data_IF_049398211118
#
_entry.id   IF_049398211118
#
_cell.length_a   1.000
_cell.length_b   1.000
_cell.length_c   1.000
_cell.angle_alpha   90.00
_cell.angle_beta   90.00
_cell.angle_gamma   90.00
#
_symmetry.space_group_name_H-M   'P 1'
#
loop_
_entity.id
_entity.type
_entity.pdbx_description
1 polymer ?
#
# COMPACT_ATOMS: atom_id res chain seq x y z
N UNK A 1 6.39 7.85 24.94
CA UNK A 1 5.93 7.16 23.15
C UNK A 1 5.51 7.91 22.04
N UNK A 2 5.94 8.35 20.93
CA UNK A 2 5.05 9.24 20.27
C UNK A 2 3.31 8.55 19.60
N UNK A 3 2.84 9.20 19.01
CA UNK A 3 1.65 8.91 18.85
C UNK A 3 1.58 7.49 17.94
N UNK A 4 0.72 6.58 18.24
CA UNK A 4 0.68 5.34 17.58
C UNK A 4 2.50 4.52 17.50
N UNK A 5 2.62 4.63 18.27
CA UNK A 5 4.15 3.80 18.83
C UNK A 5 3.76 2.16 18.61
N UNK A 6 3.04 1.75 19.09
CA UNK A 6 2.80 0.08 18.72
C UNK A 6 2.20 0.02 17.81
N UNK A 7 1.17 0.82 16.69
CA UNK A 7 1.00 -0.18 15.49
C UNK A 7 2.16 0.51 14.79
N UNK A 8 3.65 0.80 14.96
CA UNK A 8 4.55 1.23 14.44
C UNK A 8 5.61 -0.31 14.76
N UNK A 9 5.27 -0.61 16.39
CA UNK A 9 6.26 -1.86 16.51
C UNK A 9 5.56 -3.33 16.14
N UNK A 10 3.70 -2.94 16.07
CA UNK A 10 3.71 -4.06 15.22
C UNK A 10 3.77 -3.97 13.55
N UNK A 11 3.91 -3.09 12.67
CA UNK A 11 4.25 -3.52 11.60
C UNK A 11 5.64 -3.89 10.98
N UNK A 12 6.47 -4.01 12.21
CA UNK A 12 8.01 -4.43 12.10
C UNK A 12 7.98 -5.36 12.28
N UNK A 13 6.54 -6.57 11.94
CA UNK A 13 6.38 -8.07 11.78
C UNK A 13 6.83 -8.55 10.68
N UNK A 14 8.19 -9.06 10.15
CA UNK A 14 8.45 -9.21 8.62
C UNK A 14 8.52 -10.50 9.01
N UNK A 15 7.23 -11.44 8.52
CA UNK A 15 7.68 -12.93 8.37
C UNK A 15 8.19 -13.73 6.98
N UNK A 16 8.72 -12.43 5.83
CA UNK A 16 9.12 -12.38 5.01
C UNK A 16 10.74 -12.41 5.03
N UNK A 17 10.75 -11.61 6.18
CA UNK A 17 12.45 -11.46 6.64
C UNK A 17 13.18 -10.71 5.17
N UNK A 18 12.23 -9.58 4.59
CA UNK A 18 12.68 -8.81 3.12
C UNK A 18 13.46 -7.51 4.34
N UNK A 19 13.28 -7.32 5.58
CA UNK A 19 14.25 -6.15 6.10
C UNK A 19 13.64 -4.93 6.20
N UNK A 20 13.09 -4.85 5.20
CA UNK A 20 12.17 -2.89 5.01
C UNK A 20 11.45 -2.82 6.41
N UNK A 21 10.43 -3.45 6.95
CA UNK A 21 10.26 -3.03 8.11
C UNK A 21 10.35 -2.86 8.94
N UNK A 22 12.04 -3.17 9.12
CA UNK A 22 12.94 -2.50 10.19
C UNK A 22 13.23 -1.11 10.23
N UNK A 23 13.54 -0.57 8.38
CA UNK A 23 13.50 0.39 8.65
C UNK A 23 12.48 1.33 8.67
N UNK A 24 11.65 1.26 9.01
CA UNK A 24 10.30 1.94 9.83
C UNK A 24 10.78 3.32 10.34
N UNK A 25 10.27 4.35 9.86
CA UNK A 25 10.78 5.63 11.47
C UNK A 25 9.86 5.64 12.16
N UNK A 26 10.48 6.07 13.06
CA UNK A 26 9.28 6.77 14.21
C UNK A 26 8.07 8.11 14.13
N UNK A 27 7.24 7.62 13.97
CA UNK A 27 6.56 9.05 13.77
C UNK A 27 5.82 9.11 11.96
N UNK A 28 5.94 8.02 11.75
CA UNK A 28 5.69 8.10 10.25
C UNK A 28 4.63 7.61 10.36
N UNK A 29 3.48 6.68 10.68
CA UNK A 29 2.04 6.54 10.39
C UNK A 29 1.05 7.84 11.11
N UNK A 30 1.73 8.59 12.42
CA UNK A 30 1.21 9.96 12.58
C UNK A 30 1.01 10.90 11.51
N UNK A 31 2.04 11.43 10.92
CA UNK A 31 2.31 11.96 9.70
C UNK A 31 1.09 11.70 8.47
N UNK A 32 0.98 10.08 8.06
CA UNK A 32 0.35 9.85 7.08
C UNK A 32 -0.89 9.97 7.16
N UNK A 33 -1.30 9.95 8.74
CA UNK A 33 -2.75 9.78 8.50
C UNK A 33 -2.98 11.67 8.74
N UNK A 34 -2.45 12.05 9.40
CA UNK A 34 -2.71 13.78 9.43
C UNK A 34 -2.77 14.31 7.64
N UNK A 35 -1.72 13.80 6.84
CA UNK A 35 -2.14 13.94 5.98
C UNK A 35 -3.44 13.66 4.62
N UNK A 36 -3.66 12.43 5.10
CA UNK A 36 -4.76 11.47 4.56
C UNK A 36 -5.72 13.02 5.37
N UNK A 37 -6.24 12.71 6.57
CA UNK A 37 -7.10 13.52 6.80
C UNK A 37 -7.36 14.95 6.40
N UNK A 38 -6.46 15.92 6.09
CA UNK A 38 -6.39 17.20 5.95
C UNK A 38 -6.88 17.31 3.91
N UNK A 39 -6.52 16.34 3.24
CA UNK A 39 -6.32 16.08 2.08
C UNK A 39 -8.17 15.94 1.67
N UNK A 40 -8.86 16.43 0.66
CA UNK A 40 -10.17 16.51 0.20
C UNK A 40 -10.37 14.98 -1.10
N UNK A 41 -9.15 15.33 -1.75
CA UNK A 41 -8.95 14.25 -3.11
C UNK A 41 -7.38 13.56 -2.86
N UNK A 42 -7.67 12.27 -3.00
CA UNK A 42 -6.61 11.33 -2.63
C UNK A 42 -6.21 10.26 -3.85
N UNK A 43 -5.07 10.05 -4.51
CA UNK A 43 -4.74 9.43 -5.87
C UNK A 43 -3.65 8.25 -4.77
N UNK A 44 -4.42 6.93 -5.23
CA UNK A 44 -3.25 5.73 -4.60
C UNK A 44 -2.66 4.58 -6.20
N UNK A 45 -1.23 5.02 -6.11
CA UNK A 45 -0.97 3.87 -7.21
C UNK A 45 -1.06 2.63 -6.44
N UNK A 46 -1.31 1.59 -7.37
CA UNK A 46 -1.31 -0.13 -6.70
C UNK A 46 -0.80 -0.99 -7.82
N UNK A 47 -0.28 -2.07 -7.93
CA UNK A 47 -0.53 -3.56 -8.68
C UNK A 47 1.04 -3.59 -8.37
N UNK A 48 1.14 -4.51 -8.70
CA UNK A 48 2.19 -5.25 -8.69
C UNK A 48 1.66 -6.52 -9.84
N UNK A 49 3.31 -6.15 -10.87
CA UNK A 49 3.14 -7.64 -11.68
C UNK A 49 3.51 -8.76 -11.39
N UNK A 50 3.68 -9.86 -11.74
CA UNK A 50 4.41 -11.64 -11.76
C UNK A 50 4.26 -12.17 -12.96
N UNK A 51 5.33 -11.57 -13.74
CA UNK A 51 5.55 -12.38 -14.70
C UNK A 51 5.48 -13.38 -15.24
N UNK A 52 6.00 -14.20 -13.78
CA UNK A 52 5.88 -15.97 -13.50
C UNK A 52 4.40 -16.30 -13.88
N UNK A 53 3.57 -15.85 -13.47
CA UNK A 53 2.21 -15.99 -13.29
C UNK A 53 1.24 -15.58 -14.49
N UNK A 54 1.69 -14.44 -15.00
CA UNK A 54 0.88 -13.48 -16.02
C UNK A 54 0.19 -12.92 -15.43
N UNK A 55 0.26 -12.28 -14.06
CA UNK A 55 -0.85 -11.93 -13.52
C UNK A 55 -0.55 -11.06 -12.42
N UNK A 56 -1.23 -9.99 -11.72
CA UNK A 56 -1.26 -9.49 -10.61
C UNK A 56 -1.00 -9.69 -9.53
N UNK A 57 -0.40 -9.28 -8.13
CA UNK A 57 -0.67 -10.13 -7.24
C UNK A 57 -1.45 -9.55 -5.89
N UNK A 58 -1.69 -10.79 -5.07
CA UNK A 58 -2.52 -10.24 -3.46
C UNK A 58 -2.12 -9.15 -2.97
N UNK A 59 -0.85 -8.89 -2.62
CA UNK A 59 0.15 -7.52 -2.25
C UNK A 59 -0.46 -6.20 -2.94
N UNK A 60 -0.92 -5.41 -2.42
CA UNK A 60 -1.10 -3.94 -2.74
C UNK A 60 -3.12 -3.94 -2.89
N UNK A 61 -3.19 -4.51 -3.95
CA UNK A 61 -5.02 -4.43 -4.74
C UNK A 61 -5.75 -4.54 -3.03
N UNK A 62 -5.68 -5.11 -2.06
CA UNK A 62 -7.00 -5.33 -0.78
C UNK A 62 -6.10 -3.96 0.19
N UNK A 63 -5.13 -3.61 0.11
CA UNK A 63 -4.52 -2.48 1.27
C UNK A 63 -5.13 -1.07 0.43
N UNK A 64 -5.09 -1.30 -0.97
CA UNK A 64 -5.42 0.14 -1.93
C UNK A 64 -6.85 0.09 -1.47
N UNK A 65 -7.63 -0.94 -1.62
CA UNK A 65 -9.10 -0.74 -1.82
C UNK A 65 -10.14 -0.57 -0.77
N UNK A 66 -9.33 -1.28 0.89
CA UNK A 66 -9.51 -1.24 2.42
C UNK A 66 -9.21 0.57 2.36
N UNK A 67 -8.19 1.41 2.47
CA UNK A 67 -7.35 2.33 2.44
C UNK A 67 -8.36 3.57 1.91
N UNK A 68 -8.87 3.22 0.52
CA UNK A 68 -9.64 4.05 -0.68
C UNK A 68 -11.08 3.89 0.40
N UNK A 69 -11.73 2.83 0.62
CA UNK A 69 -13.02 2.81 1.25
C UNK A 69 -12.97 3.40 2.64
N UNK A 70 -11.81 3.61 3.54
CA UNK A 70 -11.95 4.10 4.66
C UNK A 70 -11.98 5.86 4.66
N UNK A 71 -11.42 5.91 3.37
CA UNK A 71 -11.22 7.87 3.11
C UNK A 71 -12.30 7.85 2.96
N UNK A 72 -13.26 7.05 2.13
CA UNK A 72 -14.46 7.62 1.26
C UNK A 72 -15.87 7.38 2.38
N UNK A 73 -15.56 7.08 3.03
CA UNK A 73 -16.12 6.78 4.39
C UNK A 73 -15.60 8.04 5.71
N UNK A 74 -14.56 8.73 5.06
CA UNK A 74 -14.27 10.07 6.24
C UNK A 74 -14.57 11.24 5.11
N UNK A 75 -15.59 11.06 3.93
CA UNK A 75 -16.09 12.09 2.87
C UNK A 75 -14.61 12.89 2.24
N UNK A 76 -13.09 12.12 1.98
CA UNK A 76 -12.95 12.04 0.73
C UNK A 76 -13.06 11.38 -0.65
N UNK A 77 -12.18 12.00 -1.58
CA UNK A 77 -12.37 11.42 -3.19
C UNK A 77 -11.24 10.73 -3.09
N UNK A 78 -11.56 10.08 -4.04
CA UNK A 78 -10.16 8.76 -3.90
C UNK A 78 -10.16 7.80 -5.55
N UNK A 79 -9.03 8.90 -5.93
CA UNK A 79 -8.59 7.91 -7.43
C UNK A 79 -7.48 6.82 -7.32
N UNK A 80 -7.78 5.43 -7.74
CA UNK A 80 -7.03 4.36 -7.90
C UNK A 80 -6.07 4.82 -9.24
N UNK A 81 -4.58 4.69 -9.35
CA UNK A 81 -4.16 4.38 -10.37
C UNK A 81 -3.60 3.04 -10.44
N UNK A 82 -4.00 2.13 -11.68
CA UNK A 82 -3.22 1.07 -11.78
C UNK A 82 -2.91 0.82 -12.92
N UNK A 83 -1.87 -0.44 -12.99
CA UNK A 83 -1.88 -1.01 -14.44
C UNK A 83 -2.90 -1.69 -15.17
N UNK A 84 -3.09 -1.97 -16.31
CA UNK A 84 -4.25 -2.62 -16.97
C UNK A 84 -4.36 -3.50 -16.35
N UNK A 85 -3.60 -4.47 -16.23
CA UNK A 85 -3.87 -5.79 -15.95
C UNK A 85 -4.14 -6.03 -14.28
N UNK A 86 -4.09 -4.98 -13.71
CA UNK A 86 -4.65 -4.23 -11.87
C UNK A 86 -6.05 -4.44 -11.74
N UNK A 87 -6.68 -3.34 -13.62
CA UNK A 87 -8.00 -3.28 -13.49
C UNK A 87 -9.17 -4.22 -12.75
N UNK A 88 -8.67 -5.73 -13.87
CA UNK A 88 -9.86 -6.26 -12.83
C UNK A 88 -10.01 -6.62 -11.77
N UNK A 89 -8.91 -7.04 -10.92
CA UNK A 89 -8.69 -6.96 -9.74
C UNK A 89 -9.23 -5.79 -8.53
N UNK A 90 -9.06 -4.74 -9.15
CA UNK A 90 -9.39 -3.61 -8.88
C UNK A 90 -11.05 -2.96 -8.85
N UNK A 91 -11.02 -3.27 -9.71
CA UNK A 91 -13.32 -3.46 -9.72
C UNK A 91 -13.69 -4.61 -9.45
N UNK A 92 -13.09 -5.96 -8.86
CA UNK A 92 -13.41 -6.53 -7.51
C UNK A 92 -13.67 -6.30 -6.94
N UNK A 93 -12.38 -5.54 -6.13
CA UNK A 93 -12.20 -4.61 -4.64
C UNK A 93 -13.11 -3.98 -4.79
N UNK A 94 -13.88 -2.87 -5.68
CA UNK A 94 -14.68 -1.43 -5.76
C UNK A 94 -15.74 -2.52 -5.46
N UNK A 95 -16.28 -3.59 -6.55
CA UNK A 95 -17.63 -4.70 -6.09
C UNK A 95 -18.20 -4.79 -5.27
N UNK A 96 -16.86 -5.63 -4.42
CA UNK A 96 -17.18 -6.03 -2.93
C UNK A 96 -17.36 -5.34 -2.37
N UNK A 97 -16.33 -4.67 -2.02
CA UNK A 97 -16.34 -3.41 -0.84
C UNK A 97 -17.64 -2.54 -0.64
N UNK A 98 -18.54 -2.32 -2.27
CA UNK A 98 -19.34 -1.50 -2.37
C UNK A 98 -18.70 0.24 -1.91
N UNK A 99 -17.77 -0.15 -2.24
CA UNK A 99 -16.99 1.17 -2.42
C UNK A 99 -17.32 2.14 -3.94
N UNK A 100 -16.80 3.33 -3.80
CA UNK A 100 -17.52 4.36 -4.55
C UNK A 100 -16.12 4.93 -5.27
N UNK A 101 -14.65 4.53 -5.34
CA UNK A 101 -13.78 5.32 -5.61
C UNK A 101 -13.26 5.03 -7.34
N UNK A 102 -12.44 5.86 -7.80
CA UNK A 102 -12.61 5.74 -9.87
C UNK A 102 -11.47 4.58 -9.58
N UNK A 103 -11.51 4.14 -10.82
CA UNK A 103 -10.52 3.27 -10.73
C UNK A 103 -10.39 3.73 -12.39
N UNK A 104 -8.52 3.97 -12.32
CA UNK A 104 -7.92 4.64 -13.81
C UNK A 104 -6.73 3.82 -14.22
N UNK A 105 -7.35 2.72 -15.53
CA UNK A 105 -6.21 2.18 -15.83
C UNK A 105 -5.01 2.74 -17.24
N UNK A 106 -3.92 2.16 -16.32
CA UNK A 106 -2.47 2.84 -17.50
C UNK A 106 -1.82 1.99 -18.29
N UNK A 107 -1.60 2.74 -19.20
CA UNK A 107 -1.30 1.73 -20.19
C UNK A 107 0.50 0.64 -19.82
N UNK A 108 0.21 -0.41 -19.78
CA UNK A 108 1.48 -1.11 -19.38
C UNK A 108 2.99 -0.49 -20.25
N UNK A 109 3.85 -0.89 -19.75
CA UNK A 109 5.51 -0.66 -20.98
C UNK A 109 5.47 0.90 -21.30
N UNK A 110 4.71 1.63 -20.49
CA UNK A 110 4.98 3.32 -21.10
C UNK A 110 5.36 3.86 -19.80
N UNK A 111 6.07 5.10 -19.99
CA UNK A 111 6.35 6.09 -19.19
C UNK A 111 5.26 6.98 -18.90
N UNK A 112 4.56 7.54 -17.65
CA UNK A 112 3.18 7.95 -17.35
C UNK A 112 3.77 9.63 -17.13
N UNK A 113 3.11 10.44 -18.24
CA UNK A 113 2.70 11.72 -18.61
C UNK A 113 3.06 12.17 -17.25
N UNK A 114 3.62 13.56 -16.64
CA UNK A 114 2.74 14.06 -15.50
C UNK A 114 1.85 14.70 -15.48
N UNK A 115 1.24 14.98 -16.70
CA UNK A 115 -0.04 15.63 -16.79
C UNK A 115 -0.99 14.70 -16.29
N UNK A 116 -0.58 13.02 -15.88
CA UNK A 116 -1.82 12.64 -15.23
C UNK A 116 -2.74 13.40 -14.19
N UNK A 117 -1.63 14.54 -13.46
CA UNK A 117 -1.79 14.77 -12.23
C UNK A 117 -2.80 15.91 -12.55
N UNK A 118 -3.30 16.73 -14.10
CA UNK A 118 -4.50 17.59 -13.94
C UNK A 118 -5.34 16.62 -14.48
N UNK A 119 -5.08 15.32 -14.93
CA UNK A 119 -6.58 14.51 -15.67
C UNK A 119 -6.95 13.70 -13.99
N UNK A 120 -6.18 13.76 -13.33
CA UNK A 120 -6.24 13.29 -11.81
C UNK A 120 -5.80 13.85 -10.69
N UNK A 121 -6.32 14.71 -10.12
CA UNK A 121 -6.27 15.71 -8.98
C UNK A 121 -6.22 15.45 -8.32
N UNK A 122 -4.99 15.63 -7.26
CA UNK A 122 -5.06 14.90 -6.03
C UNK A 122 -4.44 16.23 -4.76
N UNK A 123 -4.54 15.90 -3.65
CA UNK A 123 -3.53 17.11 -2.64
C UNK A 123 -2.93 15.66 -1.83
N UNK A 124 -3.18 14.50 -2.42
CA UNK A 124 -2.36 13.64 -1.41
C UNK A 124 -1.79 12.44 -2.70
N UNK A 125 -0.39 12.10 -2.90
CA UNK A 125 -0.49 11.12 -3.71
C UNK A 125 0.26 9.94 -3.06
N UNK A 126 -0.30 8.46 -3.22
CA UNK A 126 0.14 7.88 -2.30
C UNK A 126 0.23 6.09 -3.71
N UNK A 127 2.37 5.93 -3.34
CA UNK A 127 1.98 4.62 -3.59
C UNK A 127 2.21 3.51 -3.18
N UNK A 128 1.50 2.80 -3.23
CA UNK A 128 0.84 1.24 -2.42
C UNK A 128 1.41 0.05 -3.02
N UNK A 129 2.70 -1.02 -2.88
CA UNK A 129 2.57 -1.73 -3.31
C UNK A 129 2.84 -1.60 -4.84
N UNK A 130 3.21 -0.45 -5.89
CA UNK A 130 3.51 -0.44 -6.83
C UNK A 130 5.08 -0.05 -7.30
N UNK A 131 5.70 -0.40 -8.49
CA UNK A 131 6.96 -0.78 -8.67
C UNK A 131 7.53 0.41 -8.77
N UNK A 132 8.93 0.75 -8.28
CA UNK A 132 9.43 2.09 -8.61
C UNK A 132 10.56 1.50 -9.58
N UNK A 133 11.51 2.52 -10.23
CA UNK A 133 12.53 2.32 -11.30
C UNK A 133 13.88 2.48 -10.04
N UNK A 134 14.71 1.48 -10.57
CA UNK A 134 15.90 1.29 -9.56
C UNK A 134 17.11 2.03 -10.72
N UNK A 135 18.29 2.02 -10.05
CA UNK A 135 19.51 3.19 -10.64
C UNK A 135 19.59 3.25 -12.22
N UNK A 136 19.06 2.06 -13.15
CA UNK A 136 19.14 2.36 -14.39
C UNK A 136 17.82 2.52 -15.08
N UNK A 137 16.44 2.98 -14.54
CA UNK A 137 15.28 3.32 -15.05
C UNK A 137 14.74 2.31 -15.10
N UNK A 138 15.05 1.00 -14.60
CA UNK A 138 14.05 -0.40 -15.13
C UNK A 138 13.69 -0.44 -13.67
N UNK A 139 12.03 -1.00 -13.74
CA UNK A 139 11.60 -1.71 -12.63
C UNK A 139 11.91 -3.00 -12.37
N UNK A 140 12.05 -3.32 -11.25
CA UNK A 140 12.49 -5.14 -11.08
C UNK A 140 12.00 -5.29 -9.66
N UNK A 141 11.39 -6.83 -9.87
CA UNK A 141 10.95 -7.23 -8.91
C UNK A 141 12.01 -8.25 -7.65
N UNK A 142 11.16 -8.37 -6.59
CA UNK A 142 12.57 -9.18 -5.75
C UNK A 142 13.70 -10.04 -5.99
N UNK A 143 13.30 -10.42 -7.15
CA UNK A 143 14.80 -11.39 -8.17
C UNK A 143 15.33 -11.11 -8.92
N UNK A 144 15.61 -9.37 -9.09
CA UNK A 144 16.13 -8.59 -9.75
C UNK A 144 15.40 -8.79 -11.11
N UNK A 145 15.01 -9.47 -11.53
CA UNK A 145 14.10 -9.09 -12.85
C UNK A 145 13.69 -7.99 -13.49
N UNK A 146 13.28 -7.65 -14.42
CA UNK A 146 13.12 -6.30 -15.08
C UNK A 146 11.74 -6.82 -15.51
N UNK A 147 10.76 -5.99 -15.06
CA UNK A 147 9.22 -5.81 -15.28
C UNK A 147 8.75 -4.81 -15.59
N UNK A 148 9.33 -3.67 -16.44
CA UNK A 148 8.94 -2.66 -17.06
C UNK A 148 8.47 -2.83 -18.14
N UNK A 149 8.19 -3.57 -19.19
CA UNK A 149 7.66 -3.89 -19.94
C UNK A 149 5.87 -4.12 -19.48
N UNK A 150 6.08 -4.23 -17.88
CA UNK A 150 4.20 -4.98 -17.52
C UNK A 150 3.81 -3.85 -16.88
N UNK A 151 4.52 -3.12 -16.44
CA UNK A 151 4.03 -1.86 -15.58
C UNK A 151 4.53 -0.55 -16.10
N UNK A 152 3.22 0.55 -16.11
CA UNK A 152 3.73 1.69 -16.00
C UNK A 152 4.48 2.74 -15.14
N UNK A 153 5.62 3.12 -15.77
CA UNK A 153 6.59 3.90 -14.62
C UNK A 153 5.56 5.34 -14.58
N UNK A 154 5.81 5.29 -12.87
CA UNK A 154 5.23 6.55 -12.10
C UNK A 154 5.90 7.02 -11.66
N UNK A 155 7.49 7.37 -11.60
CA UNK A 155 8.62 7.77 -10.67
C UNK A 155 8.58 9.17 -10.82
N UNK A 156 8.46 9.17 -12.32
CA UNK A 156 7.89 11.34 -13.00
C UNK A 156 6.80 11.69 -12.57
N UNK A 157 6.03 10.59 -12.14
CA UNK A 157 4.27 11.34 -11.77
C UNK A 157 5.14 11.56 -9.98
N UNK A 158 5.12 10.72 -9.41
CA UNK A 158 5.87 11.34 -7.64
C UNK A 158 6.35 12.22 -7.50
N UNK A 159 7.51 12.55 -8.35
CA UNK A 159 8.55 13.66 -8.13
C UNK A 159 7.81 14.76 -8.74
N UNK A 160 6.88 14.61 -9.85
CA UNK A 160 6.02 16.02 -10.00
C UNK A 160 5.41 16.35 -8.83
N UNK A 161 4.28 15.70 -8.52
CA UNK A 161 3.52 15.75 -7.01
C UNK A 161 4.39 15.91 -5.96
N UNK A 162 5.08 16.31 -5.67
CA UNK A 162 6.26 16.86 -4.41
C UNK A 162 6.46 18.39 -5.11
N UNK A 163 6.89 18.53 -6.75
CA UNK A 163 7.47 19.76 -7.15
C UNK A 163 6.03 20.88 -7.27
N UNK A 164 5.04 19.84 -7.11
CA UNK A 164 3.87 20.49 -7.52
C UNK A 164 3.27 20.72 -5.32
N UNK A 165 4.24 20.72 -4.34
CA UNK A 165 3.38 20.74 -2.99
C UNK A 165 2.24 19.85 -2.74
N UNK A 166 2.08 18.50 -3.50
CA UNK A 166 1.42 17.89 -2.91
C UNK A 166 2.18 17.12 -2.35
N UNK A 167 1.63 16.32 -0.97
CA UNK A 167 2.18 14.97 0.07
C UNK A 167 2.56 13.79 -0.63
N UNK A 168 3.35 13.17 -0.73
CA UNK A 168 3.88 11.80 -1.30
C UNK A 168 4.02 11.01 0.02
N UNK A 169 2.94 9.69 0.05
CA UNK A 169 3.45 8.58 0.67
C UNK A 169 3.66 7.58 -0.09
N UNK A 170 4.79 6.83 0.35
CA UNK A 170 5.22 5.74 -0.18
C UNK A 170 4.87 4.33 0.91
N UNK A 171 3.95 3.29 0.69
CA UNK A 171 4.34 1.72 1.23
C UNK A 171 4.12 0.40 0.78
N UNK A 172 5.47 0.07 1.17
CA UNK A 172 6.29 -0.90 0.79
C UNK A 172 6.96 -1.58 1.62
N UNK A 173 6.94 -3.63 1.33
CA UNK A 173 7.83 -4.12 1.91
C UNK A 173 8.76 -4.85 1.16
N UNK A 174 9.23 -4.21 0.40
CA UNK A 174 10.77 -4.62 -0.38
C UNK A 174 11.92 -4.02 -0.52
N UNK A 175 10.95 -2.67 -0.99
CA UNK A 175 12.12 -1.42 -0.92
C UNK A 175 12.17 -1.08 -2.55
N UNK A 176 12.11 -2.23 -3.69
CA UNK A 176 11.45 -1.72 -4.97
C UNK A 176 10.62 -1.42 -5.08
N UNK A 177 9.50 -0.59 -4.73
CA UNK A 177 8.07 -0.05 -4.64
C UNK A 177 8.62 1.57 -5.03
N UNK A 178 7.70 2.24 -5.56
CA UNK A 178 7.92 3.56 -6.07
C UNK A 178 7.42 4.50 -4.44
N UNK A 179 8.54 5.36 -4.19
CA UNK A 179 8.87 5.99 -3.42
C UNK A 179 9.67 5.47 -2.35
N UNK A 180 9.91 4.37 -1.69
CA UNK A 180 10.20 3.61 -0.97
C UNK A 180 11.97 3.94 -1.13
N UNK A 181 12.78 4.64 -1.87
CA UNK A 181 14.01 4.62 -2.08
C UNK A 181 15.36 4.84 -1.13
N UNK A 182 14.46 5.35 -0.38
CA UNK A 182 15.68 5.87 0.87
C UNK A 182 15.79 5.05 2.23
N UNK A 183 14.51 4.01 2.04
CA UNK A 183 14.40 2.61 3.31
C UNK A 183 14.96 1.77 2.66
N UNK A 184 15.25 1.52 1.39
CA UNK A 184 15.39 0.36 0.52
C UNK A 184 16.69 0.41 0.03
N UNK A 185 17.32 1.57 0.13
CA UNK A 185 18.62 1.31 -0.35
C UNK A 185 19.70 0.60 0.50
N UNK A 186 19.25 0.19 1.49
CA UNK A 186 20.35 -0.48 2.64
C UNK A 186 19.34 -2.07 2.74
N UNK A 187 18.59 -2.67 2.14
CA UNK A 187 18.13 -3.93 2.37
C UNK A 187 17.42 -4.20 1.07
N UNK A 188 17.51 -3.92 -0.33
CA UNK A 188 16.99 -4.22 -1.17
C UNK A 188 17.64 -4.59 -2.24
N UNK A 189 18.36 -5.75 -1.66
CA UNK A 189 19.35 -6.53 -2.49
C UNK A 189 19.37 -7.93 -2.97
N UNK A 190 18.90 -8.28 -4.01
CA UNK A 190 19.05 -9.80 -4.60
C UNK A 190 20.42 -10.64 -3.78
N UNK A 191 20.24 -12.15 -3.64
CA UNK A 191 21.16 -12.78 -3.35
C UNK A 191 22.43 -12.71 -4.17
N UNK A 192 22.34 -12.21 -5.15
CA UNK A 192 23.95 -12.10 -5.73
C UNK A 192 24.10 -10.79 -5.95
N UNK A 193 23.68 -9.98 -5.02
CA UNK A 193 23.80 -8.55 -4.55
C UNK A 193 23.54 -7.32 -5.41
N UNK A 194 22.73 -7.72 -6.28
CA UNK A 194 22.12 -6.60 -7.72
C UNK A 194 21.58 -5.91 -6.48
N UNK A 195 21.30 -4.79 -6.64
CA UNK A 195 20.31 -3.72 -5.82
C UNK A 195 19.56 -3.17 -6.70
N UNK A 196 17.96 -3.59 -5.95
CA UNK A 196 16.68 -3.68 -6.75
C UNK A 196 15.89 -2.41 -6.28
N UNK A 197 16.78 -1.68 -4.97
CA UNK A 197 15.81 -0.71 -4.70
C UNK A 197 15.38 0.62 -5.82
N UNK A 198 14.04 0.77 -5.27
CA UNK A 198 13.66 2.25 -5.85
C UNK A 198 14.87 3.20 -5.33
N UNK A 199 14.63 4.34 -6.59
CA UNK A 199 15.64 5.44 -6.44
C UNK A 199 14.54 6.93 -6.24
N UNK A 200 13.40 6.50 -6.47
CA UNK A 200 12.12 7.52 -6.40
C UNK A 200 12.12 7.70 -4.22
N UNK A 201 11.86 8.93 -4.34
CA UNK A 201 11.15 8.48 -2.14
C UNK A 201 10.26 9.71 -2.46
N UNK A 202 9.21 9.14 -1.55
CA UNK A 202 8.22 9.45 -1.02
C UNK A 202 8.93 10.57 0.50
N UNK A 203 7.48 11.83 0.57
CA UNK A 203 7.59 12.68 2.27
C UNK A 203 7.40 11.35 3.07
N UNK A 204 6.90 10.56 2.75
CA UNK A 204 6.35 9.55 4.33
C UNK A 204 6.91 8.15 3.61
N UNK A 205 7.04 7.25 4.58
CA UNK A 205 7.91 6.32 3.96
C UNK A 205 6.78 4.87 4.83
N UNK A 206 5.98 4.26 4.55
CA UNK A 206 5.45 3.33 5.47
C UNK A 206 6.22 1.86 5.14
N UNK A 207 7.16 1.66 5.67
CA UNK A 207 8.18 0.24 5.77
C UNK A 207 7.01 -0.78 6.64
N UNK A 208 6.37 -1.93 5.78
CA UNK A 208 6.04 -2.75 6.67
C UNK A 208 6.48 -4.32 5.93
N UNK A 209 6.05 -5.70 6.73
CA UNK A 209 6.39 -6.81 6.53
C UNK A 209 5.76 -7.02 5.22
N UNK A 210 4.29 -6.48 4.89
CA UNK A 210 3.17 -6.93 3.73
C UNK A 210 2.63 -5.52 3.64
N UNK A 211 2.50 -4.91 2.42
CA UNK A 211 2.34 -3.58 1.92
C UNK A 211 1.04 -2.99 2.10
N UNK A 212 -0.05 -4.72 2.10
CA UNK A 212 -1.21 -4.57 2.39
C UNK A 212 -1.50 -4.11 4.20
N UNK A 213 -0.91 -5.32 5.02
CA UNK A 213 -0.55 -4.30 6.29
C UNK A 213 -0.49 -3.32 6.95
N UNK A 214 0.60 -2.38 5.86
CA UNK A 214 0.98 -1.03 6.54
C UNK A 214 0.17 -0.20 5.76
N UNK A 215 -0.66 -0.52 4.63
CA UNK A 215 -2.27 0.09 5.00
C UNK A 215 -3.30 0.14 6.09
N UNK A 216 -3.63 -1.12 6.30
CA UNK A 216 -3.83 -1.33 7.44
C UNK A 216 -4.03 -0.69 8.59
N UNK A 217 -2.36 -0.46 8.46
CA UNK A 217 -2.23 0.40 10.12
C UNK A 217 -2.46 1.81 9.61
N UNK A 218 -2.38 2.27 8.45
CA UNK A 218 -2.90 3.83 8.56
C UNK A 218 -4.48 4.22 8.42
N UNK A 219 -5.23 2.86 8.16
CA UNK A 219 -6.50 3.14 8.62
C UNK A 219 -6.80 2.95 10.26
N UNK A 220 -5.97 1.94 10.97
CA UNK A 220 -6.15 1.76 11.90
C UNK A 220 -5.81 3.51 12.69
N UNK A 221 -4.55 3.85 12.45
CA UNK A 221 -4.48 5.23 12.69
C UNK A 221 -5.47 6.85 12.77
N UNK A 222 -6.03 6.44 11.29
CA UNK A 222 -7.45 7.29 10.88
C UNK A 222 -8.27 6.90 11.72
N UNK A 223 -8.35 5.32 12.09
CA UNK A 223 -9.80 5.14 13.02
C UNK A 223 -9.68 6.16 14.59
N UNK A 224 -8.54 5.77 14.94
CA UNK A 224 -8.05 6.30 16.42
C UNK A 224 -8.22 7.90 16.00
N UNK A 225 -7.86 8.56 15.48
CA UNK A 225 -7.91 10.10 15.21
C UNK A 225 -9.50 10.43 14.67
N UNK A 226 -10.20 9.89 14.24
CA UNK A 226 -11.38 10.38 13.44
C UNK A 226 -12.38 9.65 14.62
N UNK A 227 -12.18 8.44 15.38
CA UNK A 227 -12.65 7.73 16.47
C UNK A 227 -13.90 7.12 15.81
N UNK A 228 -13.44 6.52 14.61
CA UNK A 228 -14.78 5.75 13.59
C UNK A 228 -13.32 4.52 13.20
N UNK A 229 -14.69 3.13 13.49
CA UNK A 229 -14.45 1.89 13.02
C UNK A 229 -14.27 2.17 11.53
N UNK A 230 -12.97 2.08 10.99
CA UNK A 230 -12.69 2.04 9.71
C UNK A 230 -11.73 0.89 9.27
N UNK A 231 -11.16 0.17 9.66
CA UNK A 231 -10.54 -0.81 9.67
C UNK A 231 -11.43 -2.42 9.44
N UNK A 232 -10.69 -2.99 8.54
CA UNK A 232 -11.32 -4.35 7.99
C UNK A 232 -10.87 -5.52 9.36
N UNK A 233 -11.81 -6.02 8.95
CA UNK A 233 -11.75 -7.69 9.64
C UNK A 233 -10.78 -8.63 9.05
N UNK A 234 -10.88 -9.25 9.73
CA UNK A 234 -10.04 -10.57 9.20
C UNK A 234 -10.90 -11.24 8.10
N UNK A 235 -11.72 -11.25 8.13
CA UNK A 235 -13.14 -12.02 7.18
C UNK A 235 -12.94 -11.27 6.74
N UNK A 236 -13.27 -10.20 6.35
CA UNK A 236 -14.03 -9.13 5.12
C UNK A 236 -12.29 -8.95 4.19
N UNK A 237 -11.45 -9.22 4.55
CA UNK A 237 -10.06 -9.67 3.90
C UNK A 237 -9.85 -11.10 3.37
N UNK A 238 -10.43 -11.80 3.83
CA UNK A 238 -10.20 -13.33 3.19
C UNK A 238 -11.10 -13.31 2.29
N UNK A 239 -12.51 -12.93 2.49
CA UNK A 239 -13.36 -13.12 1.37
C UNK A 239 -12.78 -12.32 0.44
N UNK A 240 -12.48 -11.00 0.09
CA UNK A 240 -11.79 -10.05 -0.52
C UNK A 240 -10.81 -10.72 -1.33
N UNK A 241 -9.77 -11.60 -0.58
CA UNK A 241 -8.64 -12.37 -1.13
C UNK A 241 -9.18 -13.57 -2.16
N UNK A 242 -10.07 -14.22 -1.58
CA UNK A 242 -11.10 -15.23 -2.34
C UNK A 242 -11.56 -14.83 -3.60
N UNK A 243 -12.06 -13.08 -3.83
CA UNK A 243 -12.81 -12.78 -4.53
C UNK A 243 -11.51 -12.63 -5.84
N UNK A 244 -10.45 -12.30 -5.30
CA UNK A 244 -9.37 -11.52 -6.39
C UNK A 244 -8.61 -13.25 -7.00
N UNK A 245 -8.16 -14.61 -5.98
CA UNK A 245 -8.15 -15.45 -6.81
C UNK A 245 -9.44 -15.65 -7.36
N UNK A 246 -10.45 -15.72 -7.54
CA UNK A 246 -11.38 -16.26 -9.07
C UNK A 246 -11.02 -15.40 -9.91
N UNK A 247 -10.91 -14.60 -9.94
CA UNK A 247 -10.47 -13.50 -11.54
C UNK A 247 -8.82 -13.84 -11.45
N UNK A 248 -8.05 -14.71 -11.08
CA UNK A 248 -7.18 -14.96 -11.29
C UNK A 248 -5.60 -14.09 -10.39
N UNK A 249 -6.23 -12.97 -9.68
CA UNK A 249 -4.89 -12.52 -8.99
C UNK A 249 -4.15 -13.71 -8.25
N UNK A 250 -3.11 -13.80 -8.18
CA UNK A 250 -1.95 -14.72 -7.44
C UNK A 250 -1.44 -14.17 -5.95
N UNK A 251 -1.05 -15.14 -5.45
CA UNK A 251 0.04 -14.80 -4.47
C UNK A 251 1.65 -14.49 -4.96
N UNK A 252 2.20 -13.34 -4.92
CA UNK A 252 3.43 -12.57 -5.32
C UNK A 252 4.57 -13.65 -5.25
N UNK A 253 4.63 -14.55 -3.80
CA UNK A 253 5.44 -15.26 -3.62
C UNK A 253 5.36 -17.28 -3.89
N UNK A 254 4.05 -17.70 -4.01
CA UNK A 254 3.76 -19.12 -4.14
C UNK A 254 3.66 -19.00 -5.68
N UNK A 255 2.90 -17.81 -6.69
CA UNK A 255 2.64 -17.50 -7.63
C UNK A 255 1.42 -18.53 -7.99
N UNK A 256 0.51 -18.89 -6.84
CA UNK A 256 -0.68 -19.88 -7.43
C UNK A 256 -2.03 -18.94 -6.88
N UNK A 257 -3.23 -19.01 -7.73
CA UNK A 257 -4.85 -18.40 -7.06
C UNK A 257 -4.89 -19.12 -5.66
N UNK A 258 -4.34 -18.43 -4.43
CA UNK A 258 -4.55 -19.17 -3.02
C UNK A 258 -4.94 -17.54 -2.19
N UNK A 259 -5.93 -17.64 -1.43
CA UNK A 259 -6.16 -16.76 -0.27
C UNK A 259 -5.12 -16.38 0.37
N UNK A 260 -4.03 -15.85 0.06
CA UNK A 260 -2.51 -15.31 0.88
C UNK A 260 -1.78 -14.40 0.04
N UNK A 261 -1.04 -13.87 0.99
CA UNK A 261 -0.59 -12.66 0.67
C UNK A 261 1.04 -12.53 0.97
N UNK A 262 1.97 -12.58 -0.02
CA UNK A 262 3.60 -13.13 -0.02
C UNK A 262 3.78 -14.36 0.92
N UNK A 263 3.29 -15.40 0.27
CA UNK A 263 3.48 -16.84 1.02
C UNK A 263 3.42 -17.33 2.28
N UNK A 264 2.43 -15.99 3.13
CA UNK A 264 1.43 -15.76 4.51
C UNK A 264 0.82 -16.83 4.08
N UNK A 265 0.44 -18.05 5.09
CA UNK A 265 -0.65 -18.71 5.68
C UNK A 265 -1.76 -18.10 6.05
N UNK A 266 -3.12 -18.09 5.48
CA UNK A 266 -3.84 -17.66 6.05
C UNK A 266 -4.61 -17.22 7.85
N UNK A 267 -4.08 -17.93 8.23
CA UNK A 267 -3.67 -17.96 9.69
C UNK A 267 -2.64 -16.72 10.38
N UNK A 268 -1.80 -16.80 9.54
CA UNK A 268 -0.65 -15.40 9.95
C UNK A 268 -1.51 -14.33 9.02
N UNK A 269 -2.49 -14.07 8.34
CA UNK A 269 -3.11 -13.06 7.62
C UNK A 269 -4.23 -12.71 8.81
N UNK A 270 -4.93 -13.70 9.05
CA UNK A 270 -5.63 -13.40 10.36
C UNK A 270 -5.35 -13.19 11.15
N UNK A 271 -4.16 -13.70 11.61
CA UNK A 271 -3.58 -13.40 13.36
C UNK A 271 -3.02 -11.97 13.15
N UNK A 272 -3.00 -11.46 11.87
CA UNK A 272 -2.05 -10.30 11.93
C UNK A 272 -3.02 -9.33 12.71
N UNK A 273 -4.06 -9.45 11.54
CA UNK A 273 -5.54 -8.08 11.21
C UNK A 273 -6.09 -8.12 12.70
N UNK A 274 -6.30 -9.42 13.09
CA UNK A 274 -7.28 -9.72 14.42
C UNK A 274 -6.60 -8.79 15.79
N UNK A 275 -4.91 -8.95 15.55
CA UNK A 275 -4.23 -8.64 16.60
C UNK A 275 -4.68 -7.01 16.14
N UNK A 276 -4.36 -6.11 15.09
CA UNK A 276 -4.48 -5.45 14.81
C UNK A 276 -5.72 -4.67 15.28
N UNK A 277 -7.01 -5.00 14.94
CA UNK A 277 -8.07 -4.42 14.96
C UNK A 277 -8.29 -4.56 16.70
N UNK A 278 -7.83 -5.43 17.65
CA UNK A 278 -7.68 -5.52 19.12
C UNK A 278 -7.05 -4.46 19.63
N UNK A 279 -6.18 -4.16 19.04
CA UNK A 279 -5.28 -3.06 19.35
C UNK A 279 -5.95 -1.27 19.09
N UNK A 280 -6.38 -1.58 17.82
CA UNK A 280 -7.76 -0.17 17.58
C UNK A 280 -8.58 -0.11 18.31
N UNK A 281 -8.77 -1.18 18.53
CA UNK A 281 -9.95 -1.31 19.67
C UNK A 281 -9.42 -0.47 21.32
N UNK A 282 -8.68 -1.53 21.46
CA UNK A 282 -8.07 -0.47 23.20
C UNK A 282 -7.53 0.67 22.91
N UNK A 283 -6.91 1.28 21.25
CA UNK A 283 -6.87 3.23 21.62
C UNK A 283 -8.19 3.60 21.26
N UNK A 284 -9.27 2.94 20.78
CA UNK A 284 -10.79 3.86 20.46
C UNK A 284 -11.30 3.93 22.29
N UNK A 285 -11.30 2.87 23.19
CA UNK A 285 -11.54 3.30 24.31
C UNK A 285 -11.07 3.84 25.08
N UNK A 286 -9.77 3.81 25.08
CA UNK A 286 -8.75 4.87 25.91
C UNK A 286 -9.19 6.55 25.65
N UNK A 287 -9.10 6.71 24.10
CA UNK A 287 -9.62 7.79 23.51
C UNK A 287 -11.21 8.27 23.93
N UNK A 288 -12.24 7.37 24.02
CA UNK A 288 -13.16 7.70 24.59
C UNK A 288 -13.52 7.67 26.17
N UNK A 289 -12.76 7.21 26.92
CA UNK A 289 -12.20 7.42 28.21
C UNK A 289 -11.49 9.01 28.63
N UNK A 290 -11.03 9.45 27.64
CA UNK A 290 -10.25 10.44 28.18
C UNK A 290 -11.31 11.60 27.76
N UNK A 291 -12.29 11.78 26.32
CA UNK A 291 -13.06 12.34 26.02
C UNK A 291 -14.49 12.56 27.20
N UNK A 292 -14.56 11.43 28.07
CA UNK A 292 -15.33 11.80 29.18
C UNK A 292 -15.25 12.32 30.04
N UNK A 293 -13.80 12.40 31.18
CA UNK A 293 -12.84 13.08 31.95
C UNK A 293 -12.51 14.27 31.55
N UNK A 294 -12.70 14.89 30.46
CA UNK A 294 -12.47 16.28 29.86
C UNK A 294 -13.96 16.99 30.29
#
# INVERSE_FOLDING_TARGET
>A
MHQFAEFEMYLRFDPGQRGLAQELRPGTLAIAADRLLQASRITIATGFFVPAAGAVETDGPPGAAFLARALERLGKQVTILCPQAALQAMLVCKEHLQASFTVFPLTPGTIVSQGILDEVPCDVFVGLEYPGQGADGTCRNMRGRDISEFVPILDGVLNAAKIRGLHTIAVGDGGNELGCGSAGFRVAYTPEGTCIASVSDADTIICAGISNWGAYAVIAALSVLENAELLPTAEEEYELLLKLCSVGVVDGCTHNCVPTVDGMTTDVCIGFLRELNALTEQFLEQRKAAATSA
#
